data_IF_373857995050
#
_entry.id   IF_373857995050
#
_cell.length_a   1.000
_cell.length_b   1.000
_cell.length_c   1.000
_cell.angle_alpha   90.00
_cell.angle_beta   90.00
_cell.angle_gamma   90.00
#
_symmetry.space_group_name_H-M   'P 1'
#
loop_
_entity.id
_entity.type
_entity.pdbx_description
1 polymer ?
#
# COMPACT_ATOMS: atom_id res chain seq x y z
N UNK A 1 -8.78 11.26 -14.48
CA UNK A 1 -8.19 12.50 -14.56
C UNK A 1 -7.70 14.08 -13.82
N UNK A 2 -6.68 14.51 -14.54
CA UNK A 2 -6.13 15.51 -13.84
C UNK A 2 -7.05 16.25 -13.43
N UNK A 3 -6.67 17.78 -12.60
CA UNK A 3 -7.01 19.11 -12.76
C UNK A 3 -6.58 19.67 -13.76
N UNK A 4 -7.43 20.85 -14.38
CA UNK A 4 -6.86 21.87 -15.14
C UNK A 4 -5.82 22.68 -14.57
N UNK A 5 -5.26 22.70 -15.18
CA UNK A 5 -3.85 23.50 -15.07
C UNK A 5 -3.44 24.68 -14.45
N UNK A 6 -4.58 25.82 -14.80
CA UNK A 6 -5.15 26.99 -14.21
C UNK A 6 -4.89 26.87 -12.47
N UNK A 7 -5.84 26.16 -12.42
CA UNK A 7 -6.10 25.94 -10.74
C UNK A 7 -4.98 25.25 -10.28
N UNK A 8 -3.73 24.84 -10.83
CA UNK A 8 -2.91 24.08 -9.84
C UNK A 8 -3.20 22.50 -9.10
N UNK A 9 -1.91 22.03 -8.56
CA UNK A 9 -2.32 20.95 -7.87
C UNK A 9 -3.29 21.22 -6.59
N UNK A 10 -3.74 20.17 -6.46
CA UNK A 10 -4.67 20.23 -5.23
C UNK A 10 -4.05 19.50 -3.96
N UNK A 11 -4.24 20.25 -2.70
CA UNK A 11 -3.62 19.89 -1.31
C UNK A 11 -4.48 20.28 -0.33
N UNK A 12 -4.73 19.47 0.56
CA UNK A 12 -5.87 19.20 1.88
C UNK A 12 -4.82 20.19 2.83
N UNK A 13 -5.19 21.80 2.94
CA UNK A 13 -4.77 22.30 4.28
C UNK A 13 -3.98 22.05 5.60
N UNK A 14 -4.83 21.44 5.89
CA UNK A 14 -4.56 19.99 6.89
C UNK A 14 -3.68 19.16 6.94
N UNK A 15 -3.54 18.90 5.93
CA UNK A 15 -2.39 17.88 5.60
C UNK A 15 -1.24 18.31 5.58
N UNK A 16 -0.74 19.73 4.30
CA UNK A 16 0.21 20.37 5.07
C UNK A 16 0.26 20.76 5.94
N UNK A 17 -0.26 21.29 6.72
CA UNK A 17 -0.14 21.05 8.73
C UNK A 17 0.68 20.53 9.22
N UNK A 18 0.39 19.12 8.86
CA UNK A 18 0.74 17.85 9.22
C UNK A 18 1.92 17.53 9.15
N UNK A 19 2.67 18.24 7.88
CA UNK A 19 4.03 17.90 7.39
C UNK A 19 4.70 18.79 7.75
N UNK A 20 4.32 20.03 8.01
CA UNK A 20 4.90 21.24 7.85
C UNK A 20 5.49 21.39 9.52
N UNK A 21 6.67 21.59 9.69
CA UNK A 21 7.72 21.39 10.05
C UNK A 21 8.38 19.98 11.29
N UNK A 22 8.00 18.63 10.47
CA UNK A 22 8.16 17.76 10.38
C UNK A 22 9.68 16.76 9.46
N UNK A 23 10.17 15.83 9.94
CA UNK A 23 11.29 14.94 9.64
C UNK A 23 10.33 13.92 9.02
N UNK A 24 10.76 13.20 7.57
CA UNK A 24 10.62 11.85 7.30
C UNK A 24 10.84 10.43 8.04
N UNK A 25 12.61 11.10 8.69
CA UNK A 25 12.84 10.01 9.57
C UNK A 25 12.40 10.01 10.88
N UNK A 26 11.51 11.26 11.55
CA UNK A 26 11.08 11.36 13.00
C UNK A 26 9.57 10.75 12.84
N UNK A 27 8.36 10.72 11.91
CA UNK A 27 7.30 10.54 11.84
C UNK A 27 7.54 9.54 11.43
N UNK A 28 6.53 8.27 12.43
CA UNK A 28 6.39 6.75 12.10
C UNK A 28 5.25 6.55 11.17
N UNK A 29 3.74 7.74 11.01
CA UNK A 29 2.93 7.44 10.11
C UNK A 29 2.27 8.68 10.25
N UNK A 30 1.74 9.64 9.07
CA UNK A 30 0.81 10.51 8.99
C UNK A 30 -0.47 9.59 8.35
N UNK A 31 -1.81 10.09 9.45
CA UNK A 31 -2.71 9.61 8.66
C UNK A 31 -3.41 10.64 7.86
N UNK A 32 -4.05 10.36 7.07
CA UNK A 32 -5.10 10.88 6.19
C UNK A 32 -6.46 10.40 5.51
N UNK A 33 -7.12 11.33 5.17
CA UNK A 33 -8.86 10.58 4.94
C UNK A 33 -8.66 11.91 3.35
N UNK A 34 -7.73 12.40 3.26
CA UNK A 34 -7.77 13.20 2.30
C UNK A 34 -7.05 12.61 0.82
N UNK A 35 -7.92 11.77 0.14
CA UNK A 35 -7.63 11.16 -1.01
C UNK A 35 -7.11 11.65 -2.27
N UNK A 36 -7.64 13.04 -2.25
CA UNK A 36 -8.20 13.78 -3.48
C UNK A 36 -6.75 14.20 -3.14
N UNK A 37 -6.05 14.61 -2.43
CA UNK A 37 -4.71 15.85 -2.59
C UNK A 37 -3.53 15.12 -3.21
N UNK A 38 -3.01 15.87 -3.98
CA UNK A 38 -1.86 15.47 -4.93
C UNK A 38 -0.83 15.51 -3.94
N UNK A 39 0.11 14.53 -4.36
CA UNK A 39 1.25 14.12 -3.97
C UNK A 39 2.53 15.47 -4.19
N UNK A 40 2.70 16.39 -3.38
CA UNK A 40 3.86 17.32 -3.49
C UNK A 40 5.12 16.88 -3.19
N UNK A 41 6.00 17.53 -3.96
CA UNK A 41 7.73 17.02 -3.13
C UNK A 41 8.19 16.75 -1.92
N UNK A 42 7.56 18.26 -1.10
CA UNK A 42 7.60 17.96 0.31
C UNK A 42 7.14 16.57 1.02
N UNK A 43 6.09 15.94 0.53
CA UNK A 43 6.05 15.09 0.51
C UNK A 43 6.73 13.53 0.71
N UNK A 44 7.63 13.68 0.18
CA UNK A 44 8.70 12.76 -0.57
C UNK A 44 9.40 12.19 0.93
N UNK A 45 9.64 10.73 1.23
CA UNK A 45 10.12 9.66 2.33
C UNK A 45 8.92 9.52 3.29
N UNK A 46 8.09 10.38 3.60
CA UNK A 46 6.98 10.06 4.22
C UNK A 46 6.57 9.25 4.06
N UNK A 47 5.93 8.53 5.17
CA UNK A 47 4.70 7.26 5.51
C UNK A 47 3.34 7.70 5.77
N UNK A 48 2.65 7.93 4.81
CA UNK A 48 1.11 8.01 5.02
C UNK A 48 -0.09 6.67 5.07
N UNK A 49 -1.06 7.23 6.70
CA UNK A 49 -1.67 6.04 6.30
C UNK A 49 -3.35 6.83 5.33
N UNK A 50 -3.06 6.01 4.56
CA UNK A 50 -3.99 6.28 3.32
C UNK A 50 -5.65 5.47 3.73
N UNK A 51 -6.66 6.35 4.00
CA UNK A 51 -8.07 5.92 4.55
C UNK A 51 -8.65 5.28 3.40
N UNK A 52 -8.88 3.94 3.49
CA UNK A 52 -9.49 3.09 2.01
C UNK A 52 -10.91 3.04 2.18
N UNK A 53 -11.84 3.53 3.26
CA UNK A 53 -12.98 3.41 3.68
C UNK A 53 -13.10 2.29 4.36
N UNK A 54 -12.34 1.27 4.81
CA UNK A 54 -12.22 0.82 6.42
C UNK A 54 -11.29 0.72 6.85
N UNK A 55 -9.48 0.58 6.56
CA UNK A 55 -8.51 0.57 7.03
C UNK A 55 -7.67 1.69 6.84
N UNK A 56 -6.66 2.21 7.02
CA UNK A 56 -5.52 3.37 6.94
C UNK A 56 -4.77 2.47 6.27
N UNK A 57 -3.78 2.01 4.78
CA UNK A 57 -2.89 1.87 3.82
C UNK A 57 -1.58 2.50 4.37
N UNK A 58 -0.72 1.55 4.80
CA UNK A 58 0.59 2.66 4.66
C UNK A 58 1.23 2.53 3.15
N UNK A 59 1.58 3.95 2.95
CA UNK A 59 1.83 4.05 1.64
C UNK A 59 3.12 4.85 1.77
N UNK A 60 4.67 4.57 1.54
CA UNK A 60 6.00 5.15 1.80
C UNK A 60 5.75 5.98 0.03
N UNK A 61 5.66 7.63 0.30
CA UNK A 61 6.22 7.97 -0.96
C UNK A 61 7.42 8.08 -1.65
N UNK A 62 7.72 7.96 -2.88
CA UNK A 62 8.68 8.03 -3.90
C UNK A 62 8.96 9.38 -4.42
N UNK A 63 9.82 9.51 -4.91
CA UNK A 63 10.16 10.94 -5.85
C UNK A 63 9.10 10.35 -7.43
N UNK A 64 8.54 9.30 -7.89
CA UNK A 64 8.15 9.00 -8.71
C UNK A 64 6.75 8.91 -8.59
N UNK A 65 6.18 8.87 -7.56
CA UNK A 65 4.67 9.17 -7.32
C UNK A 65 4.21 10.95 -7.33
N UNK A 66 5.26 11.52 -7.16
CA UNK A 66 5.26 13.29 -6.97
C UNK A 66 3.95 13.67 -8.47
N UNK A 67 3.08 14.30 -8.04
CA UNK A 67 1.97 14.35 -9.02
C UNK A 67 0.84 13.83 -9.05
N UNK A 68 0.51 12.60 -8.46
CA UNK A 68 0.00 11.69 -8.54
C UNK A 68 -0.95 12.12 -7.67
N UNK A 69 -2.38 11.33 -7.50
CA UNK A 69 -3.17 11.18 -5.98
C UNK A 69 -3.11 10.25 -4.96
N UNK A 70 -3.12 10.86 -3.80
CA UNK A 70 -2.80 9.95 -2.20
C UNK A 70 -3.75 8.54 -3.20
N UNK A 71 -4.75 8.99 -3.07
CA UNK A 71 -6.01 7.60 -3.37
C UNK A 71 -5.81 6.86 -4.25
N UNK A 72 -4.71 6.99 -5.44
CA UNK A 72 -4.50 5.74 -6.49
C UNK A 72 -3.56 4.93 -5.66
N UNK A 73 -2.86 4.94 -5.07
CA UNK A 73 -2.33 3.94 -3.95
C UNK A 73 -2.84 3.23 -2.93
N UNK A 74 -4.41 3.56 -2.61
CA UNK A 74 -5.19 3.08 -1.42
C UNK A 74 -5.98 2.36 -2.07
N UNK A 75 -6.25 1.55 -2.87
CA UNK A 75 -7.28 0.43 -2.80
C UNK A 75 -8.75 0.60 -2.67
N UNK A 76 -9.84 0.56 -2.68
CA UNK A 76 -11.24 1.09 -1.90
C UNK A 76 -11.90 -0.56 -2.12
N UNK A 77 -11.89 -1.27 -3.13
CA UNK A 77 -12.39 -2.13 -3.24
C UNK A 77 -11.72 -3.11 -3.54
N UNK A 78 -11.43 -4.68 -3.05
CA UNK A 78 -11.24 -6.07 -3.13
C UNK A 78 -11.50 -6.67 -4.51
N UNK A 79 -10.45 -5.80 -5.45
CA UNK A 79 -11.17 -7.40 -6.48
C UNK A 79 -10.92 -8.91 -6.22
N UNK A 80 -11.80 -9.48 -5.84
CA UNK A 80 -11.65 -10.24 -5.47
C UNK A 80 -11.67 -11.64 -6.84
N UNK A 81 -12.34 -11.82 -7.73
CA UNK A 81 -12.04 -12.56 -9.30
C UNK A 81 -13.62 -12.71 -10.01
N UNK A 82 -13.12 -12.87 -11.27
CA UNK A 82 -13.87 -13.31 -12.07
C UNK A 82 -13.52 -14.81 -12.58
N UNK A 83 -12.99 -16.05 -11.79
CA UNK A 83 -12.88 -17.25 -12.65
C UNK A 83 -13.91 -18.20 -12.77
N UNK A 84 -13.72 -18.61 -14.00
CA UNK A 84 -14.23 -20.50 -14.12
C UNK A 84 -13.47 -21.18 -12.87
N UNK A 85 -13.47 -22.46 -13.47
CA UNK A 85 -12.68 -24.01 -13.13
C UNK A 85 -11.55 -23.82 -13.46
N UNK A 86 -11.05 -23.40 -14.00
CA UNK A 86 -9.53 -23.50 -14.82
C UNK A 86 -8.76 -22.42 -13.19
N UNK A 87 -9.38 -21.39 -12.88
CA UNK A 87 -8.18 -21.06 -11.64
C UNK A 87 -8.40 -21.23 -10.18
N UNK A 88 -9.29 -21.93 -10.50
CA UNK A 88 -9.58 -22.68 -9.16
C UNK A 88 -8.57 -23.98 -9.13
N UNK A 89 -8.60 -24.59 -9.83
CA UNK A 89 -7.55 -25.53 -10.39
C UNK A 89 -6.41 -25.34 -10.23
N UNK A 90 -5.57 -23.97 -10.56
CA UNK A 90 -4.42 -23.51 -10.38
C UNK A 90 -4.34 -22.84 -8.81
N UNK A 91 -5.24 -22.51 -8.50
CA UNK A 91 -5.22 -22.14 -6.95
C UNK A 91 -4.90 -23.59 -6.24
N UNK A 92 -5.61 -24.61 -6.52
CA UNK A 92 -5.80 -25.85 -5.57
C UNK A 92 -4.33 -26.52 -5.91
N UNK A 93 -3.37 -26.52 -7.23
CA UNK A 93 -2.46 -26.91 -7.21
C UNK A 93 -1.49 -26.06 -6.06
N UNK A 94 -1.43 -24.93 -6.53
CA UNK A 94 -0.25 -24.03 -5.99
C UNK A 94 -0.78 -24.32 -4.17
N UNK A 95 -1.47 -24.31 -3.93
CA UNK A 95 -2.19 -24.74 -2.26
C UNK A 95 -1.12 -26.16 -1.80
N UNK A 96 -1.37 -26.82 -3.02
CA UNK A 96 -0.89 -28.40 -2.28
C UNK A 96 0.63 -28.70 -2.87
N UNK A 97 1.26 -27.55 -4.12
CA UNK A 97 2.39 -27.40 -4.16
C UNK A 97 3.37 -26.41 -2.36
N UNK A 98 2.69 -25.55 -2.10
CA UNK A 98 2.83 -25.14 -0.34
C UNK A 98 2.66 -26.02 0.84
N UNK A 99 1.84 -26.74 0.96
CA UNK A 99 1.40 -27.78 1.74
C UNK A 99 2.63 -28.68 1.32
N UNK A 100 2.84 -28.81 0.42
CA UNK A 100 3.97 -30.31 0.14
C UNK A 100 5.44 -29.73 0.75
N UNK A 101 5.65 -28.41 0.24
CA UNK A 101 6.90 -27.57 0.64
C UNK A 101 6.97 -27.42 2.28
N UNK A 102 6.00 -27.07 2.79
CA UNK A 102 5.81 -26.92 4.27
C UNK A 102 6.10 -28.52 4.96
N UNK A 103 5.46 -29.60 4.19
CA UNK A 103 5.71 -31.02 5.21
C UNK A 103 7.18 -31.31 4.93
N UNK A 104 7.51 -30.94 3.54
CA UNK A 104 9.24 -31.87 3.64
C UNK A 104 10.18 -30.88 4.80
N UNK A 105 10.25 -29.55 4.63
CA UNK A 105 10.68 -29.05 5.52
C UNK A 105 10.32 -29.05 6.75
N UNK A 106 9.28 -29.31 7.53
CA UNK A 106 9.48 -30.20 8.62
C UNK A 106 9.71 -31.29 8.91
N UNK A 107 9.97 -32.46 7.59
CA UNK A 107 10.71 -33.93 7.87
C UNK A 107 12.13 -33.50 7.98
N UNK A 108 12.72 -32.89 7.15
CA UNK A 108 14.40 -32.32 7.50
C UNK A 108 14.82 -32.20 8.66
N UNK A 109 13.71 -31.58 9.74
CA UNK A 109 14.43 -31.45 11.14
C UNK A 109 13.89 -32.55 12.30
N UNK A 110 14.81 -33.53 12.17
CA UNK A 110 15.32 -34.59 13.24
C UNK A 110 16.86 -35.13 13.18
N UNK A 111 17.60 -34.45 13.80
CA UNK A 111 19.00 -34.79 14.57
C UNK A 111 19.78 -33.81 14.93
N UNK A 112 20.09 -33.16 16.20
CA UNK A 112 21.30 -32.76 16.79
C UNK A 112 20.78 -32.38 18.03
N UNK A 113 20.38 -33.66 18.98
CA UNK A 113 20.50 -33.77 20.49
C UNK A 113 21.74 -34.59 20.79
N UNK A 114 23.08 -33.72 21.20
CA UNK A 114 24.11 -34.24 21.73
C UNK A 114 24.91 -33.20 22.24
#
# INVERSE_FOLDING_TARGET
>A
MTRSLKKGPHIDPKLLKKIEGKSAQTEPMIKTWSRASQIAPEMVGFLFGVYNGKTHLEVRVTEDMVGHRLGEFSPTKKFVRHGGKMQKELEQKKKESEIAAAKAAKSETPAKKK
#
